data_IF_239692335901
#
_entry.id   IF_239692335901
#
_cell.length_a   1.000
_cell.length_b   1.000
_cell.length_c   1.000
_cell.angle_alpha   90.00
_cell.angle_beta   90.00
_cell.angle_gamma   90.00
#
_symmetry.space_group_name_H-M   'P 1'
#
loop_
_entity.id
_entity.type
_entity.pdbx_description
1 polymer ?
#
# COMPACT_ATOMS: atom_id res chain seq x y z
N UNK A 1 8.59 -25.81 -6.18
CA UNK A 1 7.87 -24.47 -5.85
C UNK A 1 8.96 -24.37 -4.41
N UNK A 2 9.07 -25.20 -3.38
CA UNK A 2 9.76 -24.61 -2.41
C UNK A 2 11.06 -24.85 -2.10
N UNK A 3 11.42 -25.69 -3.58
CA UNK A 3 13.35 -25.84 -3.72
C UNK A 3 13.33 -24.66 -4.47
N UNK A 4 12.77 -23.78 -5.64
CA UNK A 4 13.00 -23.08 -6.35
C UNK A 4 13.28 -21.85 -5.80
N UNK A 5 12.33 -21.56 -4.38
CA UNK A 5 12.43 -19.85 -3.73
C UNK A 5 13.04 -20.46 -2.68
N UNK A 6 13.89 -21.60 -1.93
CA UNK A 6 15.25 -22.03 -1.08
C UNK A 6 16.67 -22.11 -1.71
N UNK A 7 16.50 -22.01 -3.21
CA UNK A 7 17.64 -21.95 -4.45
C UNK A 7 17.96 -20.27 -4.56
N UNK A 8 16.73 -19.11 -3.87
CA UNK A 8 16.57 -17.94 -4.01
C UNK A 8 16.26 -17.61 -5.21
N UNK A 9 14.93 -17.71 -6.17
CA UNK A 9 14.19 -17.04 -6.96
C UNK A 9 13.45 -16.09 -6.18
N UNK A 10 13.68 -15.21 -7.00
CA UNK A 10 12.36 -13.43 -6.21
C UNK A 10 11.34 -14.57 -5.77
N UNK A 11 10.90 -13.80 -5.05
CA UNK A 11 9.39 -14.33 -4.25
C UNK A 11 8.15 -13.41 -5.20
N UNK A 12 8.75 -11.91 -5.95
CA UNK A 12 7.36 -11.83 -6.92
C UNK A 12 7.43 -12.40 -7.93
N UNK A 13 8.66 -12.83 -8.51
CA UNK A 13 8.73 -13.75 -9.79
C UNK A 13 8.05 -15.28 -9.50
N UNK A 14 7.93 -15.58 -8.24
CA UNK A 14 7.76 -16.78 -8.07
C UNK A 14 5.75 -16.95 -8.17
N UNK A 15 5.40 -15.50 -7.30
CA UNK A 15 3.94 -15.47 -7.04
C UNK A 15 3.25 -15.06 -8.50
N UNK A 16 3.98 -14.54 -9.41
CA UNK A 16 3.69 -13.49 -10.81
C UNK A 16 3.49 -15.10 -11.28
N UNK A 17 4.81 -16.49 -11.38
CA UNK A 17 4.56 -17.55 -12.39
C UNK A 17 4.09 -18.41 -12.01
N UNK A 18 3.33 -18.33 -10.80
CA UNK A 18 2.36 -19.12 -10.16
C UNK A 18 1.11 -18.70 -10.32
N UNK A 19 0.36 -17.30 -10.62
CA UNK A 19 -0.50 -16.75 -11.05
C UNK A 19 -1.07 -17.44 -12.68
N UNK A 20 0.41 -16.91 -13.40
CA UNK A 20 0.08 -17.48 -14.75
C UNK A 20 0.49 -18.39 -15.15
N UNK A 21 0.64 -19.46 -14.20
CA UNK A 21 0.54 -20.95 -15.01
C UNK A 21 -1.20 -21.54 -14.49
N UNK A 22 -1.05 -21.14 -13.12
CA UNK A 22 -3.28 -20.96 -12.97
C UNK A 22 -3.58 -20.85 -13.68
N UNK A 23 -3.74 -19.44 -14.44
CA UNK A 23 -4.62 -18.85 -15.15
C UNK A 23 -4.47 -19.67 -16.13
N UNK A 24 -3.28 -20.21 -17.23
CA UNK A 24 -3.45 -21.26 -18.04
C UNK A 24 -4.06 -22.31 -18.11
N UNK A 25 -3.98 -23.15 -16.85
CA UNK A 25 -4.86 -23.81 -16.37
C UNK A 25 -5.87 -23.82 -16.27
N UNK A 26 -6.74 -22.67 -15.67
CA UNK A 26 -7.69 -22.15 -15.61
C UNK A 26 -8.30 -22.49 -16.72
N UNK A 27 -7.81 -21.39 -17.61
CA UNK A 27 -8.17 -21.33 -19.16
C UNK A 27 -8.48 -22.58 -19.95
N UNK A 28 -7.72 -23.83 -19.47
CA UNK A 28 -8.00 -25.14 -19.82
C UNK A 28 -8.70 -25.86 -19.60
N UNK A 29 -9.12 -25.52 -18.07
CA UNK A 29 -10.17 -26.13 -17.50
C UNK A 29 -11.87 -25.51 -17.43
N UNK A 30 -11.91 -24.48 -18.14
CA UNK A 30 -12.91 -23.57 -18.90
C UNK A 30 -13.48 -23.96 -20.15
N UNK A 31 -12.32 -23.62 -20.95
CA UNK A 31 -12.77 -24.88 -22.57
C UNK A 31 -13.34 -25.85 -22.44
N UNK A 32 -12.50 -26.99 -21.47
CA UNK A 32 -12.96 -28.56 -21.15
C UNK A 32 -14.43 -28.52 -21.03
N UNK A 33 -14.93 -27.52 -19.61
CA UNK A 33 -16.13 -27.32 -19.53
C UNK A 33 -17.15 -26.94 -20.20
N UNK A 34 -16.79 -25.47 -20.92
CA UNK A 34 -17.82 -25.43 -21.97
C UNK A 34 -17.72 -26.27 -23.33
N UNK A 35 -16.85 -27.04 -23.83
CA UNK A 35 -17.37 -27.92 -24.85
C UNK A 35 -18.08 -28.97 -24.29
N UNK A 36 -18.30 -29.68 -22.88
CA UNK A 36 -18.94 -30.42 -22.50
C UNK A 36 -20.69 -30.24 -22.19
N UNK A 37 -20.80 -28.39 -22.42
CA UNK A 37 -21.84 -27.78 -21.90
C UNK A 37 -23.01 -27.79 -23.29
N UNK A 38 -23.78 -27.92 -23.50
CA UNK A 38 -25.38 -28.14 -24.62
C UNK A 38 -24.98 -26.96 -25.51
N UNK A 39 -24.58 -25.69 -24.66
CA UNK A 39 -24.25 -24.38 -25.38
C UNK A 39 -23.20 -23.57 -25.19
N UNK A 40 -21.96 -24.74 -25.38
CA UNK A 40 -20.32 -23.48 -25.11
C UNK A 40 -20.19 -22.86 -25.90
N UNK A 41 -20.49 -22.93 -27.41
CA UNK A 41 -20.17 -21.50 -28.40
C UNK A 41 -21.02 -20.56 -27.96
N UNK A 42 -21.49 -20.54 -27.64
CA UNK A 42 -22.85 -19.19 -27.22
C UNK A 42 -22.55 -18.59 -26.13
N UNK A 43 -21.76 -19.22 -24.69
CA UNK A 43 -21.33 -19.13 -23.78
C UNK A 43 -19.97 -18.20 -23.57
N UNK A 44 -19.34 -19.15 -24.42
CA UNK A 44 -18.11 -18.29 -25.05
C UNK A 44 -17.97 -16.87 -25.91
N UNK A 45 -19.44 -16.83 -26.69
CA UNK A 45 -19.75 -15.79 -27.35
C UNK A 45 -20.41 -14.46 -26.44
N UNK A 46 -21.01 -15.33 -25.09
CA UNK A 46 -21.84 -13.73 -24.20
C UNK A 46 -21.55 -13.95 -22.76
N UNK A 47 -20.52 -14.91 -22.51
CA UNK A 47 -20.25 -14.58 -20.90
C UNK A 47 -18.39 -14.59 -20.72
N UNK A 48 -18.08 -13.73 -19.55
CA UNK A 48 -16.89 -13.66 -19.56
C UNK A 48 -16.07 -14.11 -18.22
N UNK A 49 -14.72 -14.60 -18.45
CA UNK A 49 -14.34 -15.15 -16.52
C UNK A 49 -13.25 -13.48 -16.18
N UNK A 50 -13.15 -13.25 -15.61
CA UNK A 50 -12.39 -11.92 -14.89
C UNK A 50 -11.60 -12.53 -13.96
N UNK A 51 -10.26 -12.52 -13.65
CA UNK A 51 -9.64 -12.41 -12.28
C UNK A 51 -9.08 -11.30 -11.83
N UNK A 52 -9.93 -11.36 -10.49
CA UNK A 52 -9.66 -9.87 -9.38
C UNK A 52 -8.90 -9.85 -8.38
N UNK A 53 -8.46 -8.96 -7.78
CA UNK A 53 -7.89 -8.70 -6.55
C UNK A 53 -6.58 -9.38 -6.86
N UNK A 54 -5.68 -10.43 -6.00
CA UNK A 54 -4.50 -10.95 -6.23
C UNK A 54 -4.41 -11.59 -7.48
N UNK A 55 -5.60 -12.19 -7.73
CA UNK A 55 -5.10 -13.18 -9.13
C UNK A 55 -5.42 -12.31 -10.49
N UNK A 56 -6.06 -11.09 -10.16
CA UNK A 56 -6.22 -9.92 -11.27
C UNK A 56 -4.84 -9.19 -11.49
N UNK A 57 -4.06 -9.17 -10.75
CA UNK A 57 -2.70 -8.49 -10.59
C UNK A 57 -1.61 -9.74 -10.96
N UNK A 58 -1.68 -11.07 -11.06
CA UNK A 58 -1.16 -11.51 -11.26
C UNK A 58 0.02 -12.02 -10.18
N UNK A 59 -0.57 -11.83 -8.77
CA UNK A 59 0.42 -12.13 -7.76
C UNK A 59 -0.35 -13.20 -6.79
N UNK A 60 -0.38 -14.14 -7.01
CA UNK A 60 -0.72 -15.66 -6.79
C UNK A 60 0.36 -16.10 -5.82
N UNK A 61 0.08 -16.03 -4.18
CA UNK A 61 0.90 -16.67 -2.71
C UNK A 61 -0.07 -17.79 -2.73
N UNK A 62 1.55 -18.67 -2.74
CA UNK A 62 1.05 -20.11 -2.29
C UNK A 62 -0.18 -20.91 -1.45
N UNK A 63 -0.80 -21.71 -1.77
CA UNK A 63 -2.44 -21.91 -1.01
C UNK A 63 -3.36 -20.28 -0.51
N UNK A 64 -3.31 -18.99 -1.77
CA UNK A 64 -4.32 -18.58 -1.54
C UNK A 64 -4.99 -18.77 -2.71
N UNK A 65 -6.55 -18.37 -2.15
CA UNK A 65 -7.31 -18.49 -2.70
C UNK A 65 -7.20 -17.75 -4.09
N UNK A 66 -8.05 -17.96 -5.38
CA UNK A 66 -8.14 -17.39 -7.10
C UNK A 66 -9.36 -16.45 -6.71
N UNK A 67 -9.14 -15.66 -7.32
CA UNK A 67 -10.50 -14.48 -7.22
C UNK A 67 -11.04 -14.21 -8.69
N UNK A 68 -12.47 -15.00 -8.72
CA UNK A 68 -12.40 -15.45 -10.51
C UNK A 68 -14.12 -14.36 -10.09
N UNK A 69 -14.01 -13.52 -11.25
CA UNK A 69 -16.09 -12.62 -11.60
C UNK A 69 -15.88 -13.25 -12.92
N UNK A 70 -17.15 -13.57 -13.56
CA UNK A 70 -17.63 -14.95 -13.82
C UNK A 70 -18.97 -13.26 -14.21
N UNK A 71 -18.56 -13.12 -15.56
CA UNK A 71 -19.72 -11.82 -16.34
C UNK A 71 -20.69 -12.54 -17.37
N UNK A 72 -21.98 -12.33 -16.97
CA UNK A 72 -23.31 -12.75 -18.05
C UNK A 72 -24.04 -11.88 -18.65
N UNK A 73 -23.60 -12.19 -20.17
CA UNK A 73 -23.65 -10.93 -21.19
C UNK A 73 -25.21 -11.34 -21.38
N UNK A 74 -26.30 -12.32 -21.15
CA UNK A 74 -27.48 -12.41 -21.09
C UNK A 74 -27.65 -13.86 -21.13
N UNK A 75 -26.85 -15.05 -21.02
CA UNK A 75 -27.58 -16.11 -20.88
C UNK A 75 -27.93 -16.64 -19.84
N UNK A 76 -27.98 -15.89 -18.28
CA UNK A 76 -28.60 -16.22 -17.75
C UNK A 76 -28.73 -17.46 -16.81
N UNK A 77 -29.57 -18.57 -16.97
CA UNK A 77 -29.87 -19.95 -16.03
C UNK A 77 -28.59 -20.59 -16.63
N UNK A 78 -28.16 -20.31 -17.91
CA UNK A 78 -27.05 -21.66 -18.82
C UNK A 78 -25.90 -21.03 -18.47
N UNK A 79 -25.50 -19.74 -18.10
CA UNK A 79 -23.85 -19.31 -17.64
C UNK A 79 -23.78 -19.49 -15.97
N UNK A 80 -25.06 -19.12 -15.64
CA UNK A 80 -24.91 -19.89 -14.13
C UNK A 80 -24.76 -21.13 -13.59
N UNK A 81 -25.11 -22.45 -14.40
CA UNK A 81 -25.25 -22.99 -14.61
C UNK A 81 -23.47 -23.64 -15.16
N UNK A 82 -22.92 -23.21 -15.83
CA UNK A 82 -21.53 -23.11 -16.76
C UNK A 82 -20.91 -22.94 -15.21
N UNK A 83 -20.72 -21.49 -14.73
CA UNK A 83 -20.17 -21.22 -13.83
C UNK A 83 -19.84 -22.04 -12.53
N UNK A 84 -21.37 -22.48 -12.30
CA UNK A 84 -20.94 -23.40 -11.18
C UNK A 84 -20.53 -24.88 -11.01
N UNK A 85 -20.53 -25.13 -12.61
CA UNK A 85 -19.94 -26.54 -13.28
C UNK A 85 -18.00 -26.20 -13.12
N UNK A 86 -17.95 -25.68 -13.95
CA UNK A 86 -16.68 -24.42 -13.81
C UNK A 86 -15.70 -24.45 -12.34
N UNK A 87 -16.60 -23.76 -11.16
CA UNK A 87 -16.56 -23.62 -10.12
C UNK A 87 -15.93 -25.37 -9.20
N UNK A 88 -17.07 -26.26 -9.26
CA UNK A 88 -16.72 -26.92 -8.93
C UNK A 88 -15.62 -28.19 -9.32
N UNK A 89 -15.27 -27.80 -10.89
CA UNK A 89 -14.41 -28.34 -11.28
C UNK A 89 -12.59 -28.03 -10.98
N UNK A 90 -12.51 -26.44 -10.59
CA UNK A 90 -11.56 -25.64 -9.90
C UNK A 90 -11.21 -26.92 -8.76
N UNK A 91 -12.44 -26.97 -7.61
CA UNK A 91 -12.59 -27.81 -6.66
C UNK A 91 -12.10 -29.06 -6.70
N UNK A 92 -12.58 -29.97 -7.52
CA UNK A 92 -12.19 -31.32 -7.56
C UNK A 92 -10.76 -31.66 -7.85
N UNK A 93 -9.76 -30.07 -8.64
CA UNK A 93 -8.61 -30.58 -8.78
C UNK A 93 -7.60 -29.69 -7.59
N UNK A 94 -8.13 -28.91 -6.85
CA UNK A 94 -7.90 -28.75 -5.82
C UNK A 94 -7.36 -26.97 -5.03
N UNK A 95 -7.90 -26.79 -6.26
CA UNK A 95 -7.99 -25.25 -6.37
C UNK A 95 -9.03 -24.21 -5.09
N UNK A 96 -8.62 -23.91 -4.43
CA UNK A 96 -9.62 -22.71 -4.14
C UNK A 96 -9.83 -21.66 -4.35
N UNK A 97 -12.09 -21.20 -4.92
CA UNK A 97 -11.83 -20.20 -5.61
C UNK A 97 -12.65 -19.55 -4.48
N UNK A 98 -12.41 -18.39 -4.50
CA UNK A 98 -13.02 -17.04 -4.10
C UNK A 98 -13.67 -16.57 -5.85
N UNK A 99 -15.21 -16.72 -5.75
CA UNK A 99 -15.91 -16.26 -6.66
C UNK A 99 -17.25 -15.76 -6.63
N UNK A 100 -17.71 -14.90 -7.75
CA UNK A 100 -18.82 -14.04 -8.03
C UNK A 100 -19.51 -14.31 -9.03
N UNK A 101 -20.75 -14.36 -9.74
CA UNK A 101 -21.48 -14.24 -10.38
C UNK A 101 -22.30 -13.21 -10.77
N UNK A 102 -22.33 -12.73 -12.60
CA UNK A 102 -22.47 -11.32 -12.36
C UNK A 102 -23.09 -11.07 -13.31
N UNK A 103 -24.15 -10.28 -13.83
CA UNK A 103 -24.40 -9.45 -15.56
C UNK A 103 -23.37 -8.36 -14.80
N UNK A 104 -23.17 -7.34 -15.89
CA UNK A 104 -22.31 -6.01 -16.24
C UNK A 104 -23.26 -4.80 -15.02
N UNK A 105 -24.60 -4.92 -15.19
CA UNK A 105 -24.98 -4.13 -14.05
C UNK A 105 -25.53 -4.62 -12.76
N UNK A 106 -25.57 -5.97 -12.65
CA UNK A 106 -25.28 -6.46 -10.90
C UNK A 106 -23.89 -6.31 -10.62
N UNK A 107 -22.31 -6.33 -11.40
CA UNK A 107 -21.46 -6.49 -10.76
C UNK A 107 -21.16 -4.74 -10.33
N UNK A 108 -21.51 -3.57 -11.75
CA UNK A 108 -21.93 -2.13 -11.40
C UNK A 108 -22.43 -2.02 -9.92
N UNK A 109 -23.62 -2.48 -9.65
CA UNK A 109 -24.70 -2.08 -8.28
C UNK A 109 -23.69 -2.86 -7.12
N UNK A 110 -23.21 -3.42 -6.93
CA UNK A 110 -21.79 -4.61 -5.80
C UNK A 110 -20.82 -3.23 -5.73
N UNK A 111 -20.09 -3.36 -6.96
CA UNK A 111 -19.38 -2.36 -6.87
C UNK A 111 -19.62 -0.78 -6.53
N UNK A 112 -20.64 -0.20 -6.11
CA UNK A 112 -21.29 0.99 -5.34
C UNK A 112 -21.51 0.95 -3.89
N UNK A 113 -22.04 -0.62 -3.51
CA UNK A 113 -22.21 -0.84 -2.25
C UNK A 113 -21.05 -1.38 -1.43
N UNK A 114 -20.27 -2.19 -2.14
CA UNK A 114 -19.42 -2.86 -1.60
C UNK A 114 -17.74 -2.80 -2.19
N UNK A 115 -16.80 -1.26 -0.85
CA UNK A 115 -15.85 -1.13 -1.52
C UNK A 115 -14.91 -2.55 -1.65
N UNK A 116 -14.74 -3.53 -0.90
CA UNK A 116 -13.84 -4.81 -1.26
C UNK A 116 -14.28 -5.16 -2.59
N UNK A 117 -15.25 -5.38 -3.37
CA UNK A 117 -15.76 -6.00 -4.60
C UNK A 117 -15.07 -4.96 -5.69
N UNK A 118 -15.19 -3.30 -5.44
CA UNK A 118 -15.07 -2.55 -5.95
C UNK A 118 -13.74 -2.31 -6.25
N UNK A 119 -12.43 -2.56 -5.20
CA UNK A 119 -11.18 -2.32 -4.90
C UNK A 119 -10.54 -4.18 -5.51
N UNK A 120 -11.08 -5.19 -5.60
CA UNK A 120 -10.75 -5.99 -6.35
C UNK A 120 -10.42 -5.91 -7.79
N UNK A 121 -12.12 -5.20 -8.28
CA UNK A 121 -11.86 -5.33 -9.35
C UNK A 121 -11.61 -4.13 -10.54
N UNK A 122 -10.21 -2.75 -9.61
CA UNK A 122 -9.87 -2.51 -10.15
C UNK A 122 -8.77 -2.79 -11.28
N UNK A 123 -7.92 -4.08 -10.96
CA UNK A 123 -7.12 -4.93 -11.36
C UNK A 123 -7.50 -5.92 -11.90
N UNK A 124 -8.86 -6.17 -12.54
CA UNK A 124 -9.31 -7.20 -13.65
C UNK A 124 -8.81 -7.34 -14.62
N UNK A 125 -8.38 -8.31 -14.50
CA UNK A 125 -8.17 -9.17 -15.96
C UNK A 125 -8.48 -10.47 -16.51
N UNK A 126 -8.74 -10.07 -17.62
CA UNK A 126 -9.55 -11.17 -18.66
C UNK A 126 -8.83 -12.48 -18.53
N UNK A 127 -9.40 -13.54 -18.17
CA UNK A 127 -9.10 -14.57 -18.52
C UNK A 127 -9.86 -15.32 -19.82
N UNK A 128 -11.20 -15.63 -19.91
CA UNK A 128 -11.51 -16.26 -20.63
C UNK A 128 -12.74 -15.38 -21.26
N UNK A 129 -13.34 -16.71 -22.72
CA UNK A 129 -14.70 -16.17 -22.73
C UNK A 129 -14.75 -14.65 -24.10
N UNK A 130 -15.89 -13.68 -23.86
CA UNK A 130 -16.22 -12.61 -24.59
C UNK A 130 -15.40 -11.48 -24.04
N UNK A 131 -14.15 -11.04 -25.05
CA UNK A 131 -13.47 -9.84 -24.81
C UNK A 131 -14.21 -8.59 -24.63
N UNK A 132 -15.43 -8.46 -25.18
CA UNK A 132 -16.31 -7.21 -25.52
C UNK A 132 -17.23 -7.22 -24.16
N UNK A 133 -17.11 -7.97 -23.49
CA UNK A 133 -18.36 -7.83 -22.71
C UNK A 133 -17.06 -7.28 -21.45
N UNK A 134 -15.83 -8.46 -20.82
CA UNK A 134 -15.13 -7.43 -20.26
C UNK A 134 -14.58 -6.14 -20.10
N UNK A 135 -14.06 -5.70 -21.01
CA UNK A 135 -13.65 -4.83 -21.96
C UNK A 135 -15.50 -3.08 -21.29
N UNK A 136 -16.19 -3.86 -21.77
CA UNK A 136 -17.44 -3.31 -21.94
C UNK A 136 -17.61 -2.91 -20.15
N UNK A 137 -17.62 -4.21 -19.19
CA UNK A 137 -17.63 -4.22 -17.74
C UNK A 137 -16.63 -3.14 -17.31
N UNK A 138 -15.17 -3.46 -17.21
CA UNK A 138 -13.93 -2.17 -17.57
C UNK A 138 -14.49 -0.55 -17.01
N UNK A 139 -14.61 -0.12 -18.71
CA UNK A 139 -15.54 1.08 -19.12
C UNK A 139 -16.53 1.35 -18.18
N UNK A 140 -17.62 0.46 -17.51
CA UNK A 140 -18.79 1.24 -16.89
C UNK A 140 -18.21 1.26 -15.72
N UNK A 141 -17.35 0.27 -15.56
CA UNK A 141 -16.89 0.66 -13.61
C UNK A 141 -16.42 1.76 -13.72
N UNK A 142 -14.98 2.16 -14.82
CA UNK A 142 -14.81 3.22 -14.53
C UNK A 142 -15.25 4.70 -14.54
N UNK A 143 -16.56 4.83 -15.49
CA UNK A 143 -17.18 5.38 -15.56
C UNK A 143 -18.32 5.84 -14.49
N UNK A 144 -19.17 4.60 -13.75
CA UNK A 144 -20.24 5.03 -12.84
C UNK A 144 -19.64 4.79 -11.82
N UNK A 145 -18.51 4.15 -10.90
CA UNK A 145 -18.30 3.63 -9.83
C UNK A 145 -17.05 4.84 -9.45
N UNK A 146 -16.08 4.98 -10.19
CA UNK A 146 -15.02 5.85 -9.58
C UNK A 146 -15.16 7.14 -10.54
N UNK A 147 -15.21 7.75 -11.94
CA UNK A 147 -15.26 8.98 -12.85
C UNK A 147 -16.13 9.44 -12.42
N UNK A 148 -17.39 9.44 -12.06
CA UNK A 148 -18.55 10.17 -11.75
C UNK A 148 -18.23 9.85 -10.27
N UNK A 149 -17.76 9.52 -9.36
CA UNK A 149 -17.82 9.75 -7.81
C UNK A 149 -16.26 9.96 -7.11
N UNK A 150 -15.27 10.37 -7.82
CA UNK A 150 -14.03 9.90 -6.90
C UNK A 150 -13.83 10.52 -5.92
N UNK A 151 -14.71 11.62 -5.77
CA UNK A 151 -14.33 11.96 -3.63
C UNK A 151 -15.16 10.82 -2.85
N UNK A 152 -16.02 10.40 -3.04
CA UNK A 152 -16.67 8.87 -2.55
C UNK A 152 -15.49 7.69 -2.75
N UNK A 153 -15.31 7.39 -4.09
CA UNK A 153 -14.17 6.44 -3.70
C UNK A 153 -13.18 6.25 -2.85
N UNK A 154 -12.16 7.82 -3.08
CA UNK A 154 -11.55 8.05 -2.68
C UNK A 154 -11.22 7.97 -1.12
N UNK A 155 -12.64 8.40 -0.30
CA UNK A 155 -12.91 8.41 1.09
C UNK A 155 -13.46 6.70 1.28
N UNK A 156 -14.26 6.08 0.45
CA UNK A 156 -14.62 4.65 0.93
C UNK A 156 -12.98 3.68 0.64
N UNK A 157 -12.54 3.75 -0.12
CA UNK A 157 -10.73 3.05 0.46
C UNK A 157 -10.32 3.61 1.23
N UNK A 158 -10.43 4.59 1.47
CA UNK A 158 -9.19 5.32 3.06
C UNK A 158 -10.01 4.84 4.12
N UNK A 159 -11.53 5.28 4.12
CA UNK A 159 -11.92 4.07 5.69
C UNK A 159 -12.29 3.04 5.39
N UNK A 160 -12.26 2.17 4.24
CA UNK A 160 -11.94 0.58 4.55
C UNK A 160 -10.69 0.39 5.40
N UNK A 161 -9.54 1.26 4.81
CA UNK A 161 -8.43 0.81 5.08
C UNK A 161 -8.44 0.91 6.41
N UNK A 162 -8.63 2.05 6.89
CA UNK A 162 -8.12 2.57 8.26
C UNK A 162 -9.23 1.62 9.30
N UNK A 163 -10.55 1.05 8.88
CA UNK A 163 -11.24 0.02 9.24
C UNK A 163 -10.41 -1.05 9.25
N UNK A 164 -9.73 -1.65 8.76
CA UNK A 164 -8.54 -2.92 8.88
C UNK A 164 -7.11 -2.45 9.44
N UNK A 165 -6.76 -1.27 9.92
CA UNK A 165 -6.11 -0.93 10.60
C UNK A 165 -6.60 -1.56 12.30
N UNK A 166 -7.78 -0.37 12.18
CA UNK A 166 -8.40 -0.71 13.42
C UNK A 166 -8.68 -1.92 14.14
N UNK A 167 -8.09 -3.50 13.36
CA UNK A 167 -8.55 -4.69 14.04
C UNK A 167 -7.45 -5.43 13.64
N UNK A 168 -6.17 -5.00 12.98
CA UNK A 168 -5.21 -5.31 12.55
C UNK A 168 -3.92 -5.18 13.07
N UNK A 169 -4.19 -3.81 14.39
CA UNK A 169 -3.26 -3.15 15.29
C UNK A 169 -2.54 -1.96 14.42
N UNK A 170 -2.26 -0.80 15.55
CA UNK A 170 -2.35 0.42 15.34
C UNK A 170 -1.12 1.23 14.93
N UNK A 171 -0.04 0.44 14.76
CA UNK A 171 1.37 0.87 14.26
C UNK A 171 1.93 -0.13 13.17
N UNK A 172 2.62 0.75 12.49
CA UNK A 172 3.62 -0.62 11.62
C UNK A 172 4.95 -1.26 12.26
N UNK A 173 4.69 -0.60 13.72
CA UNK A 173 5.69 -1.92 14.29
C UNK A 173 5.53 -2.57 15.38
N UNK A 174 4.20 -3.28 14.81
CA UNK A 174 3.30 -4.17 15.67
C UNK A 174 4.20 -5.55 15.90
N UNK A 175 4.51 -6.24 17.59
CA UNK A 175 5.15 -6.99 17.64
C UNK A 175 4.93 -8.35 16.29
N UNK A 176 3.73 -8.85 16.61
CA UNK A 176 3.16 -9.45 15.83
C UNK A 176 2.21 -9.40 14.85
N UNK A 177 2.85 -8.77 13.74
CA UNK A 177 2.13 -8.09 12.70
C UNK A 177 1.08 -9.07 11.34
N UNK A 178 0.09 -8.71 11.21
CA UNK A 178 -0.21 -9.48 9.62
C UNK A 178 0.37 -8.55 8.76
N UNK A 179 1.28 -9.41 7.71
CA UNK A 179 2.09 -8.95 6.76
C UNK A 179 1.17 -8.51 5.15
N UNK A 180 -0.02 -8.71 5.56
CA UNK A 180 -0.95 -8.17 4.46
C UNK A 180 -1.81 -6.93 4.50
N UNK A 181 -2.18 -7.33 5.84
CA UNK A 181 -3.16 -5.94 6.94
C UNK A 181 -2.86 -4.93 7.77
N UNK A 182 -1.59 -5.57 8.41
CA UNK A 182 -1.45 -4.59 9.56
C UNK A 182 -1.22 -3.27 8.69
N UNK A 183 -0.67 -2.19 9.47
CA UNK A 183 -0.10 -0.80 9.01
C UNK A 183 1.27 -0.83 8.11
N UNK A 184 1.40 -0.49 7.30
CA UNK A 184 2.82 -1.33 6.37
C UNK A 184 2.59 -2.36 5.59
N UNK A 185 1.44 -3.18 5.43
CA UNK A 185 1.01 -4.13 4.91
C UNK A 185 1.41 -4.50 3.81
N UNK A 186 0.87 -5.49 2.97
CA UNK A 186 0.78 -5.54 1.33
C UNK A 186 -0.18 -4.29 0.60
N UNK A 187 -1.51 -4.22 1.72
CA UNK A 187 -2.62 -3.45 1.00
C UNK A 187 -2.44 -2.29 1.40
N UNK A 188 -1.77 -1.68 1.93
CA UNK A 188 -1.11 0.25 2.21
C UNK A 188 -0.32 0.22 0.96
N UNK A 189 0.21 -0.72 0.09
CA UNK A 189 0.96 -0.98 -1.60
C UNK A 189 -0.63 -0.71 -2.28
N UNK A 190 -1.48 -1.76 -2.35
CA UNK A 190 -2.57 -1.75 -3.10
C UNK A 190 -3.51 0.05 -2.67
N UNK A 191 -3.52 0.29 -1.41
CA UNK A 191 -4.29 1.87 -1.42
C UNK A 191 -3.72 2.57 -1.96
N UNK A 192 -2.16 2.85 -2.64
CA UNK A 192 -1.60 3.65 -3.53
C UNK A 192 -1.75 3.56 -4.90
N UNK A 193 -2.10 2.26 -5.26
CA UNK A 193 -2.54 1.56 -6.53
C UNK A 193 -4.04 2.63 -6.67
N UNK A 194 -4.43 1.88 -5.82
CA UNK A 194 -6.58 2.12 -5.82
C UNK A 194 -6.35 3.32 -5.62
N UNK A 195 -6.00 4.78 -5.11
CA UNK A 195 -6.11 6.17 -5.19
C UNK A 195 -5.47 6.18 -6.64
N UNK A 196 -3.96 5.69 -6.67
CA UNK A 196 -3.50 6.25 -8.37
C UNK A 196 -4.60 5.91 -9.20
N UNK A 197 -5.16 5.05 -9.58
CA UNK A 197 -6.40 4.51 -10.24
C UNK A 197 -7.51 5.64 -10.19
N UNK A 198 -7.73 6.09 -9.01
CA UNK A 198 -9.04 6.54 -8.84
C UNK A 198 -8.68 8.06 -8.84
N UNK A 199 -7.73 8.95 -8.78
CA UNK A 199 -7.21 10.18 -9.23
C UNK A 199 -6.32 10.25 -10.32
N UNK A 200 -5.80 9.25 -11.20
CA UNK A 200 -4.71 9.34 -12.73
C UNK A 200 -5.26 8.77 -13.47
N UNK A 201 -6.30 7.59 -13.17
CA UNK A 201 -6.30 6.58 -14.38
C UNK A 201 -5.09 5.44 -14.35
N UNK A 202 -4.07 5.16 -13.45
CA UNK A 202 -3.53 4.20 -13.27
C UNK A 202 -3.38 3.53 -12.18
N UNK A 203 -3.06 2.16 -12.21
CA UNK A 203 -2.28 1.38 -11.00
C UNK A 203 -0.88 1.28 -10.81
N UNK A 204 -0.46 1.53 -11.86
CA UNK A 204 1.23 1.15 -11.95
C UNK A 204 2.08 2.55 -11.13
N UNK A 205 2.94 2.35 -10.33
CA UNK A 205 3.64 3.26 -9.53
C UNK A 205 4.62 3.97 -10.55
N UNK A 206 5.41 3.06 -11.88
CA UNK A 206 6.04 3.68 -12.11
C UNK A 206 5.40 4.78 -13.34
N UNK A 207 4.09 4.49 -13.52
CA UNK A 207 3.46 5.58 -14.34
C UNK A 207 2.90 6.90 -13.27
N UNK A 208 2.59 6.46 -12.26
CA UNK A 208 2.26 7.70 -11.20
C UNK A 208 3.59 8.24 -10.73
N UNK A 209 4.76 7.74 -11.07
CA UNK A 209 5.73 8.90 -11.16
C UNK A 209 6.15 9.63 -12.45
N UNK A 210 5.75 9.01 -13.35
CA UNK A 210 5.55 9.78 -14.96
C UNK A 210 4.75 10.98 -14.76
N UNK A 211 3.25 10.51 -13.51
CA UNK A 211 2.47 11.71 -13.55
C UNK A 211 2.40 12.51 -12.71
N UNK A 212 3.75 12.84 -12.01
CA UNK A 212 4.32 13.57 -10.54
C UNK A 212 3.29 13.43 -9.49
N UNK A 213 2.95 12.07 -9.32
CA UNK A 213 1.70 11.50 -8.20
C UNK A 213 2.68 10.96 -6.94
N UNK A 214 3.63 10.47 -7.47
CA UNK A 214 4.79 9.51 -6.53
C UNK A 214 6.23 10.25 -6.92
N UNK A 215 6.63 10.26 -6.01
CA UNK A 215 8.55 10.70 -6.14
C UNK A 215 9.13 9.29 -6.40
N UNK A 216 10.16 9.42 -7.45
CA UNK A 216 11.11 7.89 -7.36
C UNK A 216 10.92 7.00 -6.50
N UNK A 217 11.67 8.05 -5.48
CA UNK A 217 12.22 7.09 -4.61
C UNK A 217 11.12 6.62 -3.26
N UNK A 218 9.84 7.08 -3.27
CA UNK A 218 8.51 6.53 -2.96
C UNK A 218 7.86 5.19 -4.12
N UNK A 219 8.31 4.95 -4.97
CA UNK A 219 8.02 4.25 -5.82
C UNK A 219 9.42 3.17 -5.48
N UNK A 220 10.23 3.52 -5.44
CA UNK A 220 11.30 2.43 -4.96
C UNK A 220 10.89 2.30 -3.16
N UNK A 221 10.30 2.82 -2.18
CA UNK A 221 10.26 2.00 -0.78
C UNK A 221 8.99 1.17 -1.31
N UNK A 222 7.98 1.50 -2.18
CA UNK A 222 6.98 0.81 -2.14
C UNK A 222 7.31 -0.45 -2.76
N UNK A 223 8.24 -0.46 -3.72
CA UNK A 223 8.48 -1.79 -4.54
C UNK A 223 9.38 -2.84 -3.33
N UNK A 224 10.38 -2.22 -2.71
CA UNK A 224 11.11 -2.78 -1.97
C UNK A 224 10.61 -3.21 -0.42
N UNK A 225 9.40 -2.49 -0.17
CA UNK A 225 8.05 -3.17 0.65
C UNK A 225 7.50 -3.94 0.50
N UNK A 226 6.82 -4.26 -0.87
CA UNK A 226 6.29 -4.98 -1.69
C UNK A 226 6.75 -6.32 -1.66
N UNK A 227 7.90 -6.70 -2.18
CA UNK A 227 9.04 -7.38 -1.99
C UNK A 227 9.21 -8.37 -1.24
N UNK A 228 9.82 -7.39 0.13
CA UNK A 228 9.46 -7.82 1.40
C UNK A 228 8.59 -8.31 1.94
N UNK A 229 7.84 -7.62 1.87
CA UNK A 229 6.79 -8.40 2.59
C UNK A 229 6.06 -9.59 1.80
N UNK A 230 6.36 -9.89 0.16
CA UNK A 230 5.99 -11.02 -0.54
C UNK A 230 6.64 -12.39 -0.52
N UNK A 231 8.17 -12.08 -0.05
CA UNK A 231 8.91 -12.99 0.22
C UNK A 231 8.03 -13.37 1.90
N UNK A 232 8.12 -12.77 2.73
CA UNK A 232 7.42 -12.94 4.19
C UNK A 232 6.44 -14.05 3.85
N UNK A 233 5.38 -13.17 3.14
CA UNK A 233 4.06 -14.22 3.09
C UNK A 233 4.37 -15.27 2.52
N UNK A 234 4.97 -15.54 1.10
CA UNK A 234 5.76 -16.98 0.79
C UNK A 234 5.69 -17.80 1.71
N UNK A 235 6.97 -17.35 2.83
CA UNK A 235 7.19 -18.50 3.50
C UNK A 235 6.82 -18.78 4.54
N UNK A 236 5.74 -17.35 4.58
CA UNK A 236 4.65 -17.96 6.19
C UNK A 236 3.62 -19.32 5.26
N UNK A 237 3.60 -18.94 3.99
CA UNK A 237 2.38 -19.83 3.47
C UNK A 237 2.83 -21.15 2.92
N UNK A 238 4.58 -21.57 2.90
CA UNK A 238 4.99 -22.68 2.52
C UNK A 238 5.13 -23.58 3.85
N UNK A 239 5.38 -22.48 5.11
CA UNK A 239 5.90 -23.31 6.32
C UNK A 239 4.43 -23.39 6.37
N UNK A 240 3.23 -23.37 6.82
CA UNK A 240 1.65 -23.69 7.44
C UNK A 240 1.22 -24.67 6.34
N UNK A 241 1.57 -24.40 4.90
CA UNK A 241 1.38 -25.00 4.06
C UNK A 241 -0.76 -24.68 4.03
N UNK A 242 -0.87 -23.55 4.46
CA UNK A 242 -1.86 -22.95 4.16
C UNK A 242 -2.20 -21.60 3.87
N UNK A 243 -2.99 -20.95 3.66
CA UNK A 243 -3.10 -19.46 3.43
C UNK A 243 -2.86 -18.79 5.37
N UNK A 244 -1.65 -17.93 5.72
CA UNK A 244 -1.32 -17.42 7.03
C UNK A 244 -0.68 -16.24 6.67
N UNK A 245 -1.02 -15.17 7.28
CA UNK A 245 -0.39 -13.72 7.01
C UNK A 245 0.29 -13.54 8.06
N UNK A 246 0.24 -14.07 8.93
CA UNK A 246 0.20 -13.68 10.27
C UNK A 246 1.80 -13.86 10.88
N UNK A 247 2.61 -12.56 11.02
CA UNK A 247 4.05 -13.39 11.56
C UNK A 247 4.48 -13.57 12.78
N UNK A 248 3.96 -14.40 13.36
CA UNK A 248 4.17 -14.98 14.86
C UNK A 248 5.45 -15.12 15.02
N UNK A 249 5.51 -15.32 16.73
CA UNK A 249 7.38 -15.07 17.20
C UNK A 249 7.69 -15.96 16.33
N UNK A 250 7.08 -17.39 16.96
CA UNK A 250 7.85 -18.67 16.52
C UNK A 250 8.79 -18.46 14.66
N UNK A 251 7.30 -18.33 14.00
CA UNK A 251 7.72 -17.86 12.84
C UNK A 251 8.64 -16.72 12.94
N UNK A 252 9.06 -15.47 13.41
CA UNK A 252 10.18 -14.50 13.33
C UNK A 252 11.32 -15.45 13.62
N UNK A 253 11.31 -16.22 14.60
CA UNK A 253 12.32 -16.63 15.11
C UNK A 253 13.21 -17.96 14.09
N UNK A 254 11.87 -18.51 13.55
CA UNK A 254 11.99 -19.92 12.01
C UNK A 254 12.86 -18.57 10.78
N UNK A 255 12.05 -17.23 10.24
CA UNK A 255 12.68 -16.73 9.50
C UNK A 255 13.52 -16.12 9.79
N UNK A 256 14.61 -16.28 10.76
CA UNK A 256 15.64 -15.45 11.28
C UNK A 256 16.94 -16.23 11.30
N UNK A 257 16.47 -17.48 11.60
CA UNK A 257 17.07 -18.61 11.20
C UNK A 257 17.57 -18.96 10.06
N UNK A 258 16.54 -19.04 8.87
CA UNK A 258 16.17 -19.39 7.58
C UNK A 258 16.90 -18.42 6.89
N UNK A 259 17.14 -17.12 7.02
CA UNK A 259 17.71 -15.93 6.66
C UNK A 259 19.28 -15.97 6.81
N UNK A 260 19.76 -16.89 7.55
CA UNK A 260 21.40 -16.83 8.29
C UNK A 260 21.64 -15.65 9.11
N UNK A 261 20.38 -15.07 9.85
CA UNK A 261 20.44 -13.69 10.36
C UNK A 261 21.40 -14.03 11.67
N UNK A 262 22.72 -13.23 11.52
CA UNK A 262 24.07 -13.19 12.84
C UNK A 262 23.26 -12.46 13.46
N UNK A 263 23.91 -12.74 14.86
CA UNK A 263 23.45 -11.53 16.41
C UNK A 263 24.83 -11.11 16.26
N UNK A 264 24.09 -9.78 17.08
CA UNK A 264 25.33 -9.12 17.72
C UNK A 264 25.74 -9.29 19.04
N UNK A 265 26.90 -8.37 19.91
CA UNK A 265 26.60 -8.59 21.46
C UNK A 265 25.59 -7.65 21.70
N UNK A 266 24.83 -6.65 20.83
CA UNK A 266 24.07 -5.95 21.73
C UNK A 266 22.72 -6.49 21.42
N UNK A 267 22.62 -7.09 20.18
CA UNK A 267 21.05 -8.00 19.62
C UNK A 267 21.01 -9.14 19.07
N UNK A 268 19.63 -9.89 19.25
CA UNK A 268 19.80 -11.19 18.96
C UNK A 268 19.44 -10.80 17.51
N UNK A 269 19.73 -12.72 16.79
CA UNK A 269 19.38 -12.67 15.31
C UNK A 269 17.89 -12.08 14.85
N UNK A 270 16.51 -12.58 15.44
CA UNK A 270 15.47 -12.32 15.72
C UNK A 270 14.93 -10.76 16.23
N UNK A 271 16.05 -9.95 16.76
CA UNK A 271 15.21 -8.40 16.89
C UNK A 271 16.31 -7.62 15.65
N UNK A 272 17.56 -8.24 15.08
CA UNK A 272 17.54 -7.69 13.52
C UNK A 272 16.82 -7.65 12.74
N UNK A 273 16.24 -8.87 12.20
CA UNK A 273 15.45 -9.58 11.39
C UNK A 273 13.72 -8.89 11.96
N UNK A 274 13.46 -8.59 12.80
CA UNK A 274 12.27 -7.42 12.96
C UNK A 274 12.72 -6.27 12.58
N UNK A 275 13.79 -5.19 13.17
CA UNK A 275 14.28 -3.80 12.72
C UNK A 275 14.38 -3.94 11.42
N UNK A 276 14.53 -4.67 10.31
CA UNK A 276 14.67 -4.45 8.96
C UNK A 276 13.23 -4.74 8.53
N UNK A 277 12.37 -5.50 9.09
CA UNK A 277 11.26 -5.80 8.88
C UNK A 277 10.24 -4.19 9.21
N UNK A 278 10.49 -3.58 10.28
CA UNK A 278 9.82 -2.66 10.68
C UNK A 278 10.43 -1.09 9.73
N UNK A 279 11.35 -1.54 9.28
CA UNK A 279 12.28 0.00 8.74
C UNK A 279 11.38 -0.41 7.17
N UNK A 280 10.93 -1.61 6.73
CA UNK A 280 10.10 -1.45 5.68
C UNK A 280 8.78 -1.05 5.61
N UNK A 281 8.07 -2.10 6.70
CA UNK A 281 6.84 -1.17 6.79
C UNK A 281 6.71 -0.22 7.47
N UNK A 282 7.48 0.43 8.41
CA UNK A 282 7.51 1.97 8.85
C UNK A 282 7.58 2.78 7.52
N UNK A 283 8.22 2.66 6.23
CA UNK A 283 8.63 3.46 5.57
C UNK A 283 7.40 2.67 4.30
N UNK A 284 7.05 2.15 4.25
CA UNK A 284 5.63 1.78 3.25
C UNK A 284 4.45 3.02 3.92
N UNK A 285 4.01 2.36 5.08
CA UNK A 285 3.15 3.24 5.77
C UNK A 285 3.06 4.56 5.46
N UNK A 286 4.39 4.96 5.57
CA UNK A 286 4.75 6.92 5.38
C UNK A 286 4.35 6.79 4.15
N UNK A 287 5.17 6.33 3.29
CA UNK A 287 4.64 7.09 1.80
C UNK A 287 2.86 6.79 1.49
N UNK A 288 2.36 5.66 1.62
CA UNK A 288 1.21 5.12 1.70
C UNK A 288 0.09 6.44 2.60
N UNK A 289 0.18 6.48 3.63
CA UNK A 289 -0.41 7.88 4.16
C UNK A 289 0.12 8.85 3.76
N UNK A 290 1.22 9.76 3.41
CA UNK A 290 1.42 10.80 2.78
C UNK A 290 0.63 10.88 0.91
N UNK A 291 0.89 9.69 0.40
CA UNK A 291 0.34 9.22 -0.85
C UNK A 291 -1.58 9.74 -1.12
N UNK A 292 -1.74 9.28 0.39
CA UNK A 292 -3.15 9.70 0.66
C UNK A 292 -3.93 10.82 0.70
N UNK A 293 -2.92 11.76 1.83
CA UNK A 293 -3.11 13.03 2.59
C UNK A 293 -2.80 14.12 1.49
N UNK A 294 -2.14 13.71 0.29
CA UNK A 294 -1.76 14.79 -1.10
C UNK A 294 -2.66 14.82 -1.91
N UNK A 295 -3.72 13.41 -1.78
CA UNK A 295 -4.55 12.90 -2.95
C UNK A 295 -5.81 13.29 -2.24
N UNK A 296 -6.32 13.71 -1.43
CA UNK A 296 -7.42 14.00 -0.30
C UNK A 296 -8.07 15.28 -1.12
N UNK A 297 -9.40 14.70 -1.40
CA UNK A 297 -10.31 15.81 -2.18
C UNK A 297 -10.51 16.93 -1.35
N UNK A 298 -10.71 17.98 -1.75
CA UNK A 298 -10.41 19.26 -0.85
C UNK A 298 -12.65 19.30 -1.03
N UNK A 299 -12.61 19.65 0.73
CA UNK A 299 -14.29 19.95 1.06
C UNK A 299 -14.19 21.33 0.75
N UNK A 300 -15.61 21.66 0.31
CA UNK A 300 -16.12 23.24 0.24
C UNK A 300 -15.78 23.88 1.98
N UNK A 301 -15.74 23.20 2.71
CA UNK A 301 -15.29 24.08 4.13
C UNK A 301 -14.35 24.44 3.99
N UNK A 302 -13.53 23.64 3.14
CA UNK A 302 -11.76 23.86 3.29
C UNK A 302 -11.33 24.71 2.13
N UNK A 303 -12.24 25.39 0.92
CA UNK A 303 -12.30 26.40 0.95
C UNK A 303 -12.29 27.36 0.50
N UNK A 304 -13.87 27.60 1.51
CA UNK A 304 -13.97 28.80 2.37
C UNK A 304 -13.41 29.05 3.36
N UNK A 305 -12.87 28.83 4.40
CA UNK A 305 -11.96 28.87 5.49
C UNK A 305 -10.64 29.14 4.88
N UNK A 306 -9.92 28.51 3.81
CA UNK A 306 -8.66 29.30 3.27
C UNK A 306 -8.89 30.82 2.07
N UNK A 307 -9.90 31.13 1.78
CA UNK A 307 -11.07 32.37 1.63
C UNK A 307 -10.94 33.61 2.66
N UNK A 308 -11.09 33.00 3.84
CA UNK A 308 -10.84 34.04 4.92
C UNK A 308 -9.29 34.27 5.54
N UNK A 309 -8.80 33.40 5.34
CA UNK A 309 -7.57 33.03 5.98
C UNK A 309 -5.87 33.84 5.23
N UNK A 310 -5.69 35.08 5.57
CA UNK A 310 -4.56 35.45 4.40
C UNK A 310 -3.66 34.74 5.66
N UNK A 311 -2.72 33.60 4.31
CA UNK A 311 -0.88 33.19 4.80
C UNK A 311 -0.18 34.37 5.03
N UNK A 312 0.21 33.65 6.13
CA UNK A 312 0.99 34.86 7.32
C UNK A 312 3.06 34.08 6.70
N UNK A 313 3.65 35.20 6.19
CA UNK A 313 5.01 35.17 6.16
C UNK A 313 5.63 35.14 7.39
N UNK A 314 6.54 34.49 7.52
CA UNK A 314 7.28 34.21 8.49
C UNK A 314 8.40 33.87 8.23
N UNK A 315 9.83 35.09 7.90
CA UNK A 315 10.72 35.27 7.36
C UNK A 315 10.19 34.26 5.91
N UNK A 316 11.38 33.13 5.64
CA UNK A 316 11.29 32.27 4.34
C UNK A 316 10.21 31.13 4.52
N UNK A 317 8.76 31.15 5.18
CA UNK A 317 7.90 30.57 5.52
C UNK A 317 6.56 31.05 5.15
N UNK A 318 5.70 30.51 4.36
CA UNK A 318 4.16 30.76 4.37
C UNK A 318 3.62 29.89 5.37
N UNK A 319 2.92 30.75 6.42
CA UNK A 319 1.85 29.71 7.74
C UNK A 319 1.10 29.60 6.92
N UNK A 320 0.03 28.55 6.64
CA UNK A 320 -1.49 28.60 6.18
C UNK A 320 -2.43 28.25 7.56
N UNK A 321 -3.47 28.08 7.84
CA UNK A 321 -4.16 27.57 9.02
C UNK A 321 -3.90 26.18 8.56
N UNK A 322 -3.57 25.25 7.31
CA UNK A 322 -3.19 23.80 7.17
C UNK A 322 -1.74 23.50 7.16
N UNK A 323 -1.13 24.16 7.01
CA UNK A 323 0.48 23.41 6.48
C UNK A 323 1.05 25.09 7.07
N UNK A 324 2.50 24.89 6.47
CA UNK A 324 3.27 25.64 6.58
C UNK A 324 4.38 25.10 5.51
N UNK A 325 4.44 26.40 4.65
CA UNK A 325 5.47 25.65 3.38
C UNK A 325 6.37 26.70 2.68
N UNK A 326 7.23 26.35 2.41
CA UNK A 326 8.71 27.63 1.95
C UNK A 326 8.19 28.59 1.24
N UNK A 327 8.47 29.90 0.99
CA UNK A 327 8.37 31.00 0.08
C UNK A 327 8.55 30.52 -1.43
N UNK A 328 8.02 30.67 -2.39
CA UNK A 328 8.53 30.19 -4.08
C UNK A 328 9.76 30.67 -4.25
N UNK A 329 10.68 29.62 -4.57
CA UNK A 329 12.07 29.68 -4.72
C UNK A 329 13.27 29.70 -3.88
N UNK A 330 12.56 30.02 -2.37
CA UNK A 330 13.38 29.67 -1.25
C UNK A 330 13.34 28.21 -0.42
N UNK A 331 12.86 27.25 -1.13
CA UNK A 331 12.86 25.53 -0.86
C UNK A 331 14.21 25.12 -0.74
N UNK A 332 15.21 25.45 -1.73
CA UNK A 332 16.62 24.98 -1.18
C UNK A 332 17.35 25.54 -0.08
N UNK A 333 16.88 26.95 0.03
CA UNK A 333 17.34 27.55 1.25
C UNK A 333 17.35 27.11 2.70
N UNK A 334 15.93 26.95 2.50
CA UNK A 334 15.13 26.24 3.82
C UNK A 334 15.32 25.11 4.55
N UNK A 335 16.36 24.26 3.89
CA UNK A 335 16.31 22.34 3.77
C UNK A 335 18.08 22.51 3.57
N UNK A 336 18.72 23.61 3.77
CA UNK A 336 19.95 23.47 3.11
C UNK A 336 20.88 23.24 4.62
N UNK A 337 20.89 23.57 5.78
CA UNK A 337 21.44 23.56 7.11
C UNK A 337 20.48 22.48 8.34
N UNK A 338 20.94 22.27 8.97
CA UNK A 338 20.66 21.92 10.49
C UNK A 338 19.85 22.73 10.85
N UNK A 339 20.33 23.79 10.53
CA UNK A 339 19.87 25.44 11.74
C UNK A 339 18.12 25.75 10.75
N UNK A 340 18.44 25.25 9.23
CA UNK A 340 17.07 25.83 8.58
C UNK A 340 15.91 24.79 9.09
N UNK A 341 16.30 23.37 8.86
CA UNK A 341 15.28 22.30 9.14
C UNK A 341 14.95 22.56 10.63
N UNK A 342 15.70 23.03 11.60
CA UNK A 342 15.10 23.94 12.92
C UNK A 342 14.25 24.62 13.20
N UNK A 343 14.55 25.38 12.09
CA UNK A 343 13.77 26.79 12.16
C UNK A 343 11.93 26.47 11.17
N UNK A 344 12.07 25.27 10.74
CA UNK A 344 10.84 25.08 10.26
C UNK A 344 10.20 23.96 11.08
N UNK A 345 10.77 23.04 12.27
CA UNK A 345 10.12 22.71 13.12
C UNK A 345 9.54 23.35 14.33
N UNK A 346 10.79 24.53 14.52
CA UNK A 346 10.15 25.26 15.44
C UNK A 346 9.15 26.34 15.10
N UNK A 347 9.01 26.42 13.77
CA UNK A 347 7.73 27.13 13.14
C UNK A 347 6.67 26.36 13.42
N UNK A 348 6.83 25.20 13.06
CA UNK A 348 5.63 24.05 13.10
C UNK A 348 4.88 24.22 14.34
N UNK A 349 6.10 24.14 15.62
CA UNK A 349 5.72 24.10 16.89
C UNK A 349 5.22 25.10 17.58
N UNK A 350 5.49 26.17 17.05
CA UNK A 350 4.68 27.91 17.57
C UNK A 350 3.71 27.92 17.11
N UNK A 351 3.05 27.81 15.33
CA UNK A 351 1.83 28.05 15.20
C UNK A 351 1.22 26.87 15.34
N UNK A 352 1.37 25.98 15.38
CA UNK A 352 0.93 24.63 15.68
C UNK A 352 0.16 23.83 13.80
N UNK A 353 0.89 24.10 13.17
CA UNK A 353 0.68 23.87 12.01
C UNK A 353 1.79 22.85 11.16
N UNK A 354 1.40 21.90 10.48
CA UNK A 354 2.53 21.11 10.01
C UNK A 354 3.11 21.56 8.83
N UNK A 355 3.96 21.44 8.52
CA UNK A 355 4.36 21.19 7.07
C UNK A 355 4.29 21.07 6.29
N UNK A 356 4.75 21.42 4.67
CA UNK A 356 3.80 20.60 4.02
C UNK A 356 4.74 19.24 3.54
N UNK A 357 3.98 18.46 2.95
CA UNK A 357 4.27 17.20 2.66
C UNK A 357 5.66 17.13 1.61
N UNK A 358 5.64 18.31 0.46
CA UNK A 358 6.42 18.78 -0.17
C UNK A 358 7.43 19.22 0.16
N UNK A 359 7.45 20.20 1.20
CA UNK A 359 8.95 20.57 1.99
C UNK A 359 9.58 19.68 3.07
N UNK A 360 8.72 18.66 3.35
CA UNK A 360 9.05 17.12 4.40
C UNK A 360 9.63 16.45 3.49
N UNK A 361 9.48 16.76 2.42
CA UNK A 361 9.93 15.49 1.20
C UNK A 361 11.44 16.11 0.68
N UNK A 362 11.15 17.40 0.59
CA UNK A 362 12.81 17.88 -0.05
C UNK A 362 13.83 17.87 1.50
N UNK A 363 13.13 18.79 2.73
CA UNK A 363 14.26 18.20 3.86
C UNK A 363 14.81 16.51 3.61
N UNK A 364 14.05 15.90 3.83
CA UNK A 364 14.53 14.69 3.82
C UNK A 364 15.62 14.35 2.88
N UNK A 365 15.62 14.51 1.67
CA UNK A 365 16.59 14.67 0.92
C UNK A 365 17.83 15.31 1.42
N UNK A 366 17.37 16.42 1.61
CA UNK A 366 18.67 17.52 2.40
C UNK A 366 19.55 16.78 3.43
N UNK A 367 18.62 16.02 4.41
CA UNK A 367 19.34 15.86 5.65
C UNK A 367 20.28 15.26 5.43
N UNK A 368 20.37 14.41 4.37
CA UNK A 368 21.78 13.37 4.38
C UNK A 368 23.17 14.13 3.98
N UNK A 369 22.88 14.85 3.17
CA UNK A 369 24.16 15.34 3.03
C UNK A 369 24.31 17.03 3.94
N UNK A 370 23.41 16.82 5.08
CA UNK A 370 24.14 18.17 6.17
C UNK A 370 25.52 17.85 6.50
N UNK A 371 26.36 18.58 6.94
CA UNK A 371 27.86 18.31 7.44
C UNK A 371 27.78 19.40 8.35
N UNK A 372 26.78 20.30 9.13
CA UNK A 372 27.28 21.24 9.69
C UNK A 372 27.34 20.49 11.46
N UNK A 373 28.39 21.10 11.79
CA UNK A 373 28.57 20.75 13.25
C UNK A 373 27.17 21.97 13.78
N UNK A 374 26.92 21.00 15.23
CA UNK A 374 25.49 21.55 16.04
C UNK A 374 26.17 22.75 16.44
N UNK A 375 25.22 24.21 16.21
CA UNK A 375 25.78 25.24 16.85
C UNK A 375 24.85 25.45 18.41
N UNK A 376 25.44 26.69 19.41
CA UNK A 376 24.61 27.06 20.16
C UNK A 376 23.12 27.52 20.09
N UNK A 377 23.06 27.99 18.69
CA UNK A 377 21.61 28.43 18.45
C UNK A 377 20.72 26.99 17.85
N UNK A 378 20.98 26.04 17.28
CA UNK A 378 20.43 24.91 16.80
C UNK A 378 19.80 23.98 18.52
N UNK A 379 21.30 24.21 19.13
CA UNK A 379 20.52 23.48 20.61
C UNK A 379 19.36 24.68 21.24
N UNK A 380 19.40 25.85 21.43
CA UNK A 380 18.35 26.82 21.70
C UNK A 380 16.72 26.35 20.99
N UNK A 381 17.15 26.31 19.34
CA UNK A 381 15.63 25.64 18.87
C UNK A 381 15.41 24.73 19.12
N UNK A 382 15.84 23.43 19.27
CA UNK A 382 15.55 22.29 19.41
C UNK A 382 14.76 22.49 20.98
N UNK A 383 15.63 22.64 22.00
CA UNK A 383 14.99 22.67 23.55
C UNK A 383 13.92 24.20 23.62
N UNK A 384 13.85 25.31 22.57
CA UNK A 384 12.51 25.98 22.41
C UNK A 384 11.30 24.86 21.59
N UNK A 385 11.71 24.06 20.98
CA UNK A 385 10.54 23.10 20.14
C UNK A 385 10.22 22.24 21.54
N UNK A 386 11.29 21.98 22.12
CA UNK A 386 10.47 20.75 23.48
C UNK A 386 9.54 21.47 24.50
N UNK A 387 9.96 23.06 24.87
CA UNK A 387 9.03 23.64 25.52
C UNK A 387 7.69 23.95 25.01
N UNK A 388 7.78 24.17 23.72
CA UNK A 388 5.78 24.38 23.78
C UNK A 388 5.11 23.49 24.42
N UNK A 389 3.82 23.42 24.46
CA UNK A 389 2.46 22.90 24.89
C UNK A 389 2.10 21.86 23.78
N UNK A 390 1.23 21.26 24.01
CA UNK A 390 0.79 20.11 23.62
C UNK A 390 1.14 19.63 21.91
N UNK A 391 2.35 20.02 21.42
CA UNK A 391 2.21 19.50 19.62
C UNK A 391 3.62 19.29 19.96
N UNK A 392 4.69 19.19 20.69
CA UNK A 392 5.76 18.53 20.76
C UNK A 392 6.33 17.13 20.43
N UNK A 393 5.06 16.10 20.97
CA UNK A 393 5.10 14.55 20.55
C UNK A 393 4.77 14.54 18.70
N UNK A 394 4.17 15.14 18.11
CA UNK A 394 3.64 15.18 16.75
C UNK A 394 5.17 16.31 15.54
N UNK A 395 5.30 17.17 16.39
CA UNK A 395 6.71 17.66 16.06
C UNK A 395 7.88 16.95 15.79
N UNK A 396 8.14 15.96 17.24
CA UNK A 396 9.77 15.34 17.22
C UNK A 396 9.09 14.05 16.64
N UNK A 397 7.80 13.29 16.42
CA UNK A 397 7.84 12.80 15.33
C UNK A 397 8.68 13.22 13.98
N UNK A 398 7.84 14.02 13.32
CA UNK A 398 7.95 14.72 11.91
C UNK A 398 9.74 15.05 12.05
N UNK A 399 10.26 15.74 12.75
CA UNK A 399 11.62 15.78 12.88
C UNK A 399 12.73 13.91 13.08
N UNK A 400 12.06 12.62 14.05
CA UNK A 400 12.49 11.59 13.46
C UNK A 400 11.83 10.95 12.37
N UNK A 401 10.72 11.87 11.68
CA UNK A 401 10.48 10.64 10.38
C UNK A 401 11.54 11.96 9.07
N UNK A 402 12.25 12.83 9.29
CA UNK A 402 12.59 13.77 8.05
C UNK A 402 14.21 13.23 8.51
N UNK A 403 14.72 12.34 9.52
CA UNK A 403 15.73 12.37 10.30
C UNK A 403 16.87 13.54 10.78
N UNK A 404 16.00 14.47 10.60
CA UNK A 404 16.69 15.77 11.42
C UNK A 404 17.23 15.23 12.97
N UNK A 405 16.21 14.63 13.60
CA UNK A 405 16.59 14.00 15.05
C UNK A 405 17.50 13.30 15.19
N UNK A 406 18.13 12.80 13.59
CA UNK A 406 18.82 11.70 13.75
C UNK A 406 20.56 12.52 14.20
N UNK A 407 20.61 14.00 13.18
CA UNK A 407 22.08 14.92 13.23
C UNK A 407 21.87 15.56 14.65
N UNK A 408 20.55 15.91 15.30
CA UNK A 408 20.89 16.10 17.06
C UNK A 408 21.25 15.34 17.96
N UNK A 409 20.99 14.00 17.85
CA UNK A 409 21.02 12.78 18.64
C UNK A 409 21.52 11.88 18.16
N UNK A 410 22.83 11.37 17.68
CA UNK A 410 22.99 10.37 16.73
C UNK A 410 22.71 9.12 17.37
N UNK A 411 22.47 8.78 18.31
CA UNK A 411 21.82 7.92 19.26
C UNK A 411 20.60 7.27 18.80
N UNK A 412 19.75 8.58 18.18
CA UNK A 412 18.43 8.07 17.85
C UNK A 412 18.14 7.24 16.36
N UNK A 413 19.45 7.37 15.83
CA UNK A 413 19.81 7.10 14.70
C UNK A 413 19.24 4.79 15.01
N UNK A 414 20.61 4.66 16.11
CA UNK A 414 20.67 3.44 16.43
C UNK A 414 19.06 2.80 16.87
N UNK A 415 18.46 3.57 18.18
CA UNK A 415 17.59 3.69 17.91
C UNK A 415 16.09 3.46 17.15
N UNK A 416 16.36 3.55 15.83
CA UNK A 416 15.26 3.59 14.51
C UNK A 416 14.95 2.28 14.68
N UNK A 417 13.44 1.81 14.80
CA UNK A 417 13.14 0.22 15.09
C UNK A 417 13.50 -0.74 15.47
N UNK A 418 13.89 -0.23 16.36
CA UNK A 418 14.44 -1.08 17.37
C UNK A 418 13.75 -1.66 18.43
N UNK A 419 13.72 -3.25 18.39
CA UNK A 419 12.31 -3.50 19.32
C UNK A 419 13.39 -4.35 20.05
N UNK A 420 13.06 -3.82 21.88
CA UNK A 420 13.92 -4.79 22.89
C UNK A 420 12.57 -6.02 22.66
N UNK A 421 13.12 -7.59 22.12
CA UNK A 421 12.42 -9.07 22.22
C UNK A 421 12.66 -9.49 24.29
N UNK A 422 12.21 -8.52 25.13
CA UNK A 422 12.52 -8.93 26.12
C UNK A 422 11.46 -9.57 27.36
N UNK A 423 10.56 -10.11 26.60
CA UNK A 423 9.29 -11.14 27.14
C UNK A 423 9.32 -12.59 26.60
N UNK A 424 10.91 -12.65 26.75
CA UNK A 424 11.00 -14.26 25.93
C UNK A 424 11.95 -14.91 27.35
#
# INVERSE_FOLDING_TARGET
MPERFDQGVDAVDLVQSLALQTDGFLVELFDEAAEEFPAGERLTGCGAVLAIGGSGRAELSPGSDVDLLFLDGNSGREFAAFASQAVRDCWDVGLQLGHSVHTVPGAISLARSEIEFATAVIEARWLWGDRALAETFRQTFWRRVVARRPSRFYRDCVDARRGEWARHGRSASELVPDVKRSPGGLRDVHLVRWLGFCRYGTTDLSELVEEEALLPRERDTLVAGHQWLTEVRVDLHLSAARCQDVLTRDEQLRLAKKRGVEGSSAQRPVERFMQDHFRHTTALARVSERFAERNRPSRLIDTLADWWCIPRRVGSFWVTRRMIDAVEGLRGEVTATLSDGLRLFETSARYGVDPSPQLLDVLTDAVGEWTDDITVEDQARFLAILGQTGRVGTTLRQMFHTRVLDQLVPAVSHARCLMQFNQY
#
